data_IF_290062229218
#
_entry.id   IF_290062229218
#
_cell.length_a   1.000
_cell.length_b   1.000
_cell.length_c   1.000
_cell.angle_alpha   90.00
_cell.angle_beta   90.00
_cell.angle_gamma   90.00
#
_symmetry.space_group_name_H-M   'P 1'
#
loop_
_entity.id
_entity.type
_entity.pdbx_description
1 polymer ?
#
# COMPACT_ATOMS: atom_id res chain seq x y z
N UNK A 1 82.73 38.56 5.06
CA UNK A 1 82.40 37.01 4.90
C UNK A 1 80.92 37.05 5.27
N UNK A 2 80.40 36.99 4.09
CA UNK A 2 78.69 36.92 4.26
C UNK A 2 78.24 35.93 4.23
N UNK A 3 77.36 35.72 5.24
CA UNK A 3 76.30 34.01 4.83
C UNK A 3 74.89 34.87 4.76
N UNK A 4 74.71 34.34 3.69
CA UNK A 4 73.10 35.09 2.83
C UNK A 4 72.39 33.52 3.37
N UNK A 5 71.19 33.40 4.31
CA UNK A 5 70.57 32.85 4.13
C UNK A 5 69.26 32.55 3.54
N UNK A 6 68.89 31.41 2.73
CA UNK A 6 68.34 31.50 1.48
C UNK A 6 67.18 30.88 2.09
N UNK A 7 65.83 31.66 2.93
CA UNK A 7 64.57 31.52 2.97
C UNK A 7 63.88 30.71 1.63
N UNK A 8 63.41 29.23 2.15
CA UNK A 8 62.63 28.52 1.00
C UNK A 8 61.18 28.07 1.60
N UNK A 9 60.14 29.30 1.00
CA UNK A 9 58.86 29.17 1.02
C UNK A 9 58.23 27.84 0.77
N UNK A 10 57.90 27.09 1.04
CA UNK A 10 57.13 25.99 0.64
C UNK A 10 55.59 26.43 0.61
N UNK A 11 55.19 27.13 -0.10
CA UNK A 11 53.57 27.21 -0.32
C UNK A 11 52.89 25.68 -0.77
N UNK A 12 52.35 25.33 0.62
CA UNK A 12 51.57 24.02 0.23
C UNK A 12 50.01 24.52 0.17
N UNK A 13 49.98 24.35 -1.18
CA UNK A 13 48.13 24.12 -1.73
C UNK A 13 47.26 23.04 -1.21
N UNK A 14 46.84 23.42 -0.36
CA UNK A 14 45.39 23.06 0.01
C UNK A 14 44.42 23.03 -1.24
N UNK A 15 44.66 21.50 -1.94
CA UNK A 15 43.62 20.81 -2.90
C UNK A 15 42.18 20.76 -1.59
N UNK A 16 41.53 21.55 -1.59
CA UNK A 16 40.12 21.25 -0.79
C UNK A 16 39.52 20.62 -2.12
N UNK A 17 39.39 19.00 -1.86
CA UNK A 17 38.69 18.07 -2.41
C UNK A 17 37.09 18.44 -2.40
N UNK A 18 36.93 19.66 -3.14
CA UNK A 18 35.35 19.72 -3.01
C UNK A 18 33.88 18.47 -3.55
N UNK A 19 34.45 17.74 -2.47
CA UNK A 19 33.27 16.94 -2.80
C UNK A 19 32.45 17.13 -3.72
N UNK A 20 31.83 16.81 -5.14
CA UNK A 20 30.91 16.96 -5.54
C UNK A 20 29.15 17.22 -4.73
N UNK A 21 28.71 17.82 -4.47
CA UNK A 21 27.18 17.80 -3.83
C UNK A 21 26.27 16.79 -4.77
N UNK A 22 26.72 15.44 -4.64
CA UNK A 22 25.85 14.49 -4.96
C UNK A 22 24.34 14.53 -5.06
N UNK A 23 24.07 14.75 -6.11
CA UNK A 23 22.39 15.57 -6.29
C UNK A 23 21.61 14.27 -5.79
N UNK A 24 20.71 14.31 -4.92
CA UNK A 24 20.22 13.26 -4.06
C UNK A 24 18.64 12.88 -5.08
N UNK A 25 18.39 12.09 -5.01
CA UNK A 25 17.19 11.59 -5.36
C UNK A 25 15.96 12.03 -4.27
N UNK A 26 14.76 12.75 -4.65
CA UNK A 26 14.13 13.66 -3.91
C UNK A 26 12.74 12.59 -3.44
N UNK A 27 12.51 12.33 -2.32
CA UNK A 27 11.21 11.08 -2.01
C UNK A 27 10.64 12.09 -1.77
N UNK A 28 9.19 12.75 -1.79
CA UNK A 28 8.23 13.15 -0.90
C UNK A 28 6.96 12.36 -0.58
N UNK A 29 7.18 12.01 0.96
CA UNK A 29 6.21 11.35 1.14
C UNK A 29 4.73 11.91 1.66
N UNK A 30 3.35 12.18 1.01
CA UNK A 30 1.99 12.35 1.23
C UNK A 30 1.60 11.20 2.39
N UNK A 31 1.63 11.28 3.55
CA UNK A 31 0.83 10.10 4.68
C UNK A 31 -0.46 10.20 5.06
N UNK A 32 -1.37 9.89 5.82
CA UNK A 32 -2.04 9.84 6.67
C UNK A 32 -1.39 9.76 8.00
N UNK A 33 -0.93 10.54 8.35
CA UNK A 33 -0.51 10.35 9.69
C UNK A 33 -1.21 10.46 10.99
N UNK A 34 -2.36 11.41 10.89
CA UNK A 34 -3.49 11.59 11.63
C UNK A 34 -4.50 11.56 11.01
N UNK A 35 -5.88 11.28 12.15
CA UNK A 35 -7.26 11.31 11.50
C UNK A 35 -7.37 9.63 11.27
N UNK A 36 -8.52 9.42 10.24
CA UNK A 36 -8.70 8.26 10.02
C UNK A 36 -8.22 7.06 9.62
N UNK A 37 -7.19 7.78 8.61
CA UNK A 37 -5.93 6.99 8.37
C UNK A 37 -4.28 6.69 8.76
N UNK A 38 -4.72 6.77 10.26
CA UNK A 38 -3.35 7.01 11.01
C UNK A 38 -2.58 5.82 10.91
N UNK A 39 -3.21 5.02 10.92
CA UNK A 39 -2.59 3.10 10.84
C UNK A 39 -2.39 3.20 9.91
N UNK A 40 -2.83 3.53 8.44
CA UNK A 40 -2.17 3.29 7.29
C UNK A 40 -1.46 3.83 6.75
N UNK A 41 -1.74 5.04 6.81
CA UNK A 41 -0.43 5.79 6.59
C UNK A 41 1.05 5.76 7.28
N UNK A 42 0.80 5.60 8.49
CA UNK A 42 2.33 5.59 9.30
C UNK A 42 2.69 3.90 9.22
N UNK A 43 2.08 3.24 8.78
CA UNK A 43 2.77 1.94 8.06
C UNK A 43 3.39 2.12 6.72
N UNK A 44 2.90 2.67 5.90
CA UNK A 44 3.04 2.95 4.56
C UNK A 44 4.51 3.93 4.56
N UNK A 45 4.50 4.93 5.47
CA UNK A 45 5.46 5.74 5.81
C UNK A 45 6.94 4.91 6.23
N UNK A 46 6.70 4.27 7.42
CA UNK A 46 7.60 3.07 8.02
C UNK A 46 8.21 2.55 6.99
N UNK A 47 7.61 1.74 6.11
CA UNK A 47 7.89 0.85 4.86
C UNK A 47 8.66 1.40 3.62
N UNK A 48 8.60 2.90 3.37
CA UNK A 48 9.52 3.37 2.61
C UNK A 48 10.44 4.23 3.16
N UNK A 49 10.67 4.39 4.73
CA UNK A 49 11.80 4.79 5.20
C UNK A 49 12.62 3.47 5.36
N UNK A 50 12.33 2.18 5.78
CA UNK A 50 13.15 0.91 6.06
C UNK A 50 13.85 1.04 4.79
N UNK A 51 13.27 0.88 3.49
CA UNK A 51 13.24 1.10 2.14
C UNK A 51 14.24 2.12 1.65
N UNK A 52 14.31 3.21 1.93
CA UNK A 52 15.78 4.19 1.93
C UNK A 52 16.49 3.96 2.05
N UNK A 53 16.91 3.70 3.66
CA UNK A 53 17.67 3.43 4.75
C UNK A 53 18.10 2.16 4.06
N UNK A 54 17.63 0.64 3.40
CA UNK A 54 18.62 -0.06 3.17
C UNK A 54 19.22 0.16 1.86
N UNK A 55 18.32 0.79 0.62
CA UNK A 55 18.63 1.12 -0.43
C UNK A 55 20.08 2.46 -0.41
N UNK A 56 19.76 2.87 0.37
CA UNK A 56 20.82 4.36 1.34
C UNK A 56 22.12 3.71 1.53
N UNK A 57 22.07 2.20 2.09
CA UNK A 57 22.83 1.72 2.74
C UNK A 57 24.08 0.85 2.07
N UNK A 58 23.36 -0.32 0.76
CA UNK A 58 23.64 -0.35 -0.44
C UNK A 58 24.39 0.42 -1.37
N UNK A 59 24.37 1.58 -1.27
CA UNK A 59 25.28 2.66 -2.25
C UNK A 59 24.26 3.92 -3.37
N UNK A 60 22.76 3.83 -2.71
CA UNK A 60 21.58 4.49 -3.35
C UNK A 60 21.63 3.93 -4.53
N UNK A 61 20.57 4.55 -5.33
CA UNK A 61 20.30 4.26 -7.11
C UNK A 61 20.99 5.13 -7.91
N UNK A 62 21.72 4.03 -8.75
CA UNK A 62 22.97 4.42 -9.39
C UNK A 62 23.99 5.53 -8.81
N UNK A 63 24.47 5.24 -7.69
CA UNK A 63 25.44 5.84 -7.19
C UNK A 63 24.76 7.36 -6.12
N UNK A 64 23.88 7.76 -6.63
CA UNK A 64 22.62 8.50 -5.70
C UNK A 64 22.27 7.75 -4.79
N UNK A 65 22.50 8.63 -3.10
CA UNK A 65 21.36 8.47 -2.34
C UNK A 65 19.83 9.33 -2.39
N UNK A 66 19.13 8.57 -1.58
CA UNK A 66 17.56 8.68 -1.45
C UNK A 66 17.38 9.73 -0.26
N UNK A 67 17.16 10.97 -0.89
CA UNK A 67 15.98 11.95 0.74
C UNK A 67 14.18 11.54 0.51
N UNK A 68 14.45 11.75 1.69
CA UNK A 68 12.92 11.53 1.97
C UNK A 68 12.32 12.34 2.70
N UNK A 69 11.19 12.49 2.39
CA UNK A 69 10.50 14.06 3.32
C UNK A 69 9.43 13.30 3.23
N UNK A 70 8.56 13.87 4.63
CA UNK A 70 7.12 13.21 4.95
C UNK A 70 6.30 14.06 5.69
N UNK A 71 4.95 14.21 5.10
CA UNK A 71 4.17 15.42 5.28
C UNK A 71 2.75 14.49 6.23
N UNK A 72 2.21 15.03 6.74
CA UNK A 72 0.63 14.67 7.17
C UNK A 72 -0.58 15.12 6.18
N UNK A 73 -1.10 14.43 5.54
CA UNK A 73 -2.77 14.74 4.84
C UNK A 73 -3.44 15.00 5.77
N UNK A 74 -3.13 14.36 7.31
CA UNK A 74 -4.55 14.70 8.23
C UNK A 74 -6.11 13.58 7.64
N UNK A 75 -5.89 12.68 6.79
CA UNK A 75 -7.01 12.21 6.14
C UNK A 75 -7.81 13.03 5.31
N UNK A 76 -7.01 13.86 4.93
CA UNK A 76 -7.50 15.15 4.24
C UNK A 76 -7.29 15.72 2.68
N UNK A 77 -8.53 14.97 1.50
CA UNK A 77 -8.39 15.20 0.46
C UNK A 77 -7.81 16.43 -0.39
N UNK A 78 -8.50 17.62 0.59
CA UNK A 78 -7.94 18.69 0.35
C UNK A 78 -6.50 19.50 1.07
N UNK A 79 -5.74 18.70 1.74
CA UNK A 79 -4.63 19.23 2.22
C UNK A 79 -3.69 18.33 1.45
N UNK A 80 -4.40 16.64 1.28
CA UNK A 80 -3.18 16.22 0.35
C UNK A 80 -2.92 16.36 -0.87
N UNK A 81 -4.56 17.67 -1.63
CA UNK A 81 -4.06 17.74 -3.04
C UNK A 81 -2.78 18.86 -2.38
N UNK A 82 -2.68 19.97 -1.54
CA UNK A 82 -1.80 21.11 -1.02
C UNK A 82 -0.65 20.64 -0.86
N UNK A 83 -0.44 19.65 -0.21
CA UNK A 83 0.75 19.07 -0.38
C UNK A 83 1.59 18.54 -1.49
N UNK A 84 0.67 17.68 -1.83
CA UNK A 84 0.87 17.21 -3.68
C UNK A 84 1.51 18.34 -4.26
N UNK A 85 1.22 19.92 -4.54
CA UNK A 85 1.68 21.08 -4.98
C UNK A 85 3.17 21.05 -4.54
N UNK A 86 3.02 21.48 -2.93
CA UNK A 86 4.38 21.34 -2.35
C UNK A 86 5.61 20.81 -2.64
N UNK A 87 4.93 19.66 -2.58
CA UNK A 87 6.13 18.71 -2.99
C UNK A 87 6.51 18.66 -4.35
N UNK A 88 6.06 19.07 -5.50
CA UNK A 88 6.21 19.24 -6.73
C UNK A 88 7.14 20.69 -6.73
N UNK A 89 6.68 21.55 -6.15
CA UNK A 89 7.41 22.54 -6.20
C UNK A 89 9.03 22.70 -5.45
N UNK A 90 8.91 22.03 -4.23
CA UNK A 90 10.36 21.44 -3.49
C UNK A 90 11.08 20.66 -4.38
N UNK A 91 10.38 20.16 -5.81
CA UNK A 91 12.02 19.25 -6.70
C UNK A 91 11.67 17.94 -6.49
N UNK A 92 10.17 17.68 -5.63
CA UNK A 92 10.35 15.62 -5.62
C UNK A 92 10.44 15.09 -7.16
N UNK A 93 11.90 13.89 -7.42
CA UNK A 93 11.02 13.45 -8.01
C UNK A 93 10.57 12.15 -8.26
N UNK A 94 10.12 11.88 -7.00
CA UNK A 94 8.91 10.91 -6.82
C UNK A 94 8.22 11.68 -5.61
N UNK A 95 6.62 10.90 -5.75
CA UNK A 95 5.87 11.13 -4.58
C UNK A 95 5.25 9.83 -4.48
N UNK A 96 5.28 9.34 -2.63
CA UNK A 96 4.88 8.11 -2.12
C UNK A 96 3.67 8.74 -1.25
N UNK A 97 2.26 8.30 -1.80
CA UNK A 97 1.29 8.24 -1.07
C UNK A 97 0.63 8.78 -1.67
N UNK A 98 -1.12 9.73 -1.78
CA UNK A 98 -1.77 9.15 -0.13
C UNK A 98 -2.07 7.41 -0.29
N UNK A 99 -2.48 7.27 0.80
CA UNK A 99 -2.84 5.84 0.77
C UNK A 99 -4.60 5.72 0.17
N UNK A 100 -4.77 6.84 1.57
CA UNK A 100 -6.40 6.84 1.25
C UNK A 100 -7.16 7.08 -0.34
N UNK A 101 -7.92 6.25 -1.64
CA UNK A 101 -8.49 6.48 -2.41
C UNK A 101 -9.32 7.93 -2.49
N UNK A 102 -9.64 8.80 -1.98
CA UNK A 102 -10.30 10.06 -2.15
C UNK A 102 -9.33 10.95 -1.88
N UNK A 103 -8.07 10.65 -1.18
CA UNK A 103 -7.29 11.68 -1.23
C UNK A 103 -6.58 11.45 -2.48
N UNK A 104 -5.97 10.65 -2.82
CA UNK A 104 -5.06 10.24 -4.68
C UNK A 104 -6.42 10.87 -5.71
N UNK A 105 -7.39 10.38 -5.45
CA UNK A 105 -8.55 10.78 -6.07
C UNK A 105 -8.35 12.85 -7.08
N UNK A 106 -7.93 13.22 -5.46
CA UNK A 106 -8.12 14.99 -5.72
C UNK A 106 -6.81 15.23 -5.96
N UNK A 107 -5.68 14.57 -5.79
CA UNK A 107 -4.25 15.00 -5.64
C UNK A 107 -3.39 14.24 -6.81
N UNK A 108 -3.70 13.68 -7.55
CA UNK A 108 -3.20 13.13 -8.74
C UNK A 108 -2.99 13.74 -9.67
N UNK A 109 -3.82 14.61 -10.23
CA UNK A 109 -3.65 15.39 -10.79
C UNK A 109 -2.48 16.83 -11.13
N UNK A 110 -2.42 16.78 -9.84
CA UNK A 110 -1.32 17.76 -9.66
C UNK A 110 0.07 17.32 -10.60
N UNK A 111 0.26 15.78 -10.13
CA UNK A 111 1.00 14.56 -10.25
C UNK A 111 1.62 14.69 -11.23
N UNK A 112 -0.01 14.53 -12.38
CA UNK A 112 0.07 14.27 -13.81
C UNK A 112 0.82 15.74 -14.39
N UNK A 113 0.31 16.80 -13.95
CA UNK A 113 0.67 18.47 -14.37
C UNK A 113 2.34 18.49 -14.52
N UNK A 114 2.44 18.12 -13.44
CA UNK A 114 4.09 18.32 -12.89
C UNK A 114 5.23 17.13 -13.88
N UNK A 115 4.77 15.73 -14.14
CA UNK A 115 5.34 15.06 -14.57
C UNK A 115 5.94 14.07 -13.58
N UNK A 116 5.59 13.93 -12.71
CA UNK A 116 5.96 13.47 -11.64
C UNK A 116 5.80 12.02 -11.33
N UNK A 117 6.27 11.03 -10.83
CA UNK A 117 5.85 9.50 -10.52
C UNK A 117 5.15 9.29 -9.39
N UNK A 118 3.69 9.08 -9.38
CA UNK A 118 3.10 9.02 -8.25
C UNK A 118 3.35 7.78 -7.20
N UNK A 119 3.22 7.07 -5.87
CA UNK A 119 2.96 5.56 -6.03
C UNK A 119 2.14 5.81 -4.55
N UNK A 120 0.92 5.19 -5.53
CA UNK A 120 -0.11 5.12 -4.07
C UNK A 120 -0.55 3.96 -3.85
N UNK A 121 -0.92 4.23 -2.56
CA UNK A 121 -1.47 2.76 -1.93
C UNK A 121 -2.97 2.49 -1.96
N UNK A 122 -3.88 3.21 -2.52
CA UNK A 122 -5.51 3.05 -2.29
C UNK A 122 -5.56 2.11 -3.21
N UNK A 123 -6.80 1.57 -3.62
CA UNK A 123 -7.28 0.72 -4.12
C UNK A 123 -8.51 0.42 -5.29
N UNK A 124 -8.78 1.47 -5.22
CA UNK A 124 -10.19 2.47 -6.06
C UNK A 124 -10.07 2.35 -7.38
N UNK A 125 -10.91 1.34 -7.99
CA UNK A 125 -10.37 1.25 -9.70
C UNK A 125 -10.14 2.27 -11.01
N UNK A 126 -10.90 3.27 -9.74
CA UNK A 126 -11.20 4.76 -10.76
C UNK A 126 -10.02 5.39 -10.31
N UNK A 127 -8.94 5.00 -9.07
CA UNK A 127 -7.55 5.85 -9.55
C UNK A 127 -7.20 5.60 -11.12
N UNK A 128 -6.95 5.13 -11.44
CA UNK A 128 -5.54 4.08 -12.61
C UNK A 128 -6.55 4.65 -14.02
N UNK A 129 -8.02 4.42 -13.88
CA UNK A 129 -8.83 4.55 -14.70
C UNK A 129 -9.19 5.28 -15.38
N UNK A 130 -8.67 6.77 -14.63
CA UNK A 130 -8.33 8.07 -15.27
C UNK A 130 -7.43 8.20 -16.42
N UNK A 131 -6.56 7.36 -16.96
CA UNK A 131 -5.46 7.68 -17.60
C UNK A 131 -4.54 8.59 -17.21
N UNK A 132 -4.17 8.89 -15.85
CA UNK A 132 -3.02 9.25 -15.27
C UNK A 132 -1.56 8.47 -15.72
N UNK A 133 -0.53 8.95 -16.63
CA UNK A 133 0.28 8.10 -16.68
C UNK A 133 1.86 7.87 -15.56
N UNK A 134 1.45 9.24 -14.60
CA UNK A 134 2.47 9.42 -13.60
C UNK A 134 1.76 8.67 -12.52
N UNK A 135 1.03 7.92 -11.89
CA UNK A 135 0.44 7.35 -11.22
C UNK A 135 0.33 5.96 -11.25
N UNK A 136 1.31 5.25 -10.38
CA UNK A 136 1.45 3.34 -10.13
C UNK A 136 0.81 3.36 -8.64
N UNK A 137 0.35 2.30 -8.54
CA UNK A 137 -0.28 1.48 -7.95
C UNK A 137 0.73 0.61 -6.90
N UNK A 138 0.58 0.72 -5.38
CA UNK A 138 1.76 -0.44 -4.95
C UNK A 138 0.76 -1.59 -4.27
N UNK A 139 -0.49 -1.53 -4.71
CA UNK A 139 -1.41 -2.39 -4.14
C UNK A 139 -2.40 -3.01 -5.02
N UNK A 140 -3.09 -4.16 -5.04
CA UNK A 140 -4.19 -4.49 -5.87
C UNK A 140 -5.61 -3.55 -5.85
N UNK A 141 -6.07 -3.37 -7.36
CA UNK A 141 -7.25 -2.97 -7.55
C UNK A 141 -8.02 -3.91 -7.42
N UNK A 142 -9.54 -3.06 -6.57
CA UNK A 142 -10.55 -3.86 -6.21
C UNK A 142 -11.11 -4.78 -7.93
N UNK A 143 -10.77 -4.31 -8.91
CA UNK A 143 -11.52 -5.13 -10.11
C UNK A 143 -10.50 -6.23 -10.02
N UNK A 144 -9.11 -6.59 -9.89
CA UNK A 144 -8.38 -7.47 -9.51
C UNK A 144 -9.08 -8.52 -8.08
N UNK A 145 -9.28 -7.53 -7.23
CA UNK A 145 -9.31 -8.93 -5.95
C UNK A 145 -10.55 -9.00 -5.59
N UNK A 146 -11.56 -8.58 -6.18
CA UNK A 146 -13.16 -8.73 -5.70
C UNK A 146 -13.49 -9.40 -6.73
N UNK A 147 -12.86 -10.19 -7.75
CA UNK A 147 -13.58 -11.35 -8.37
C UNK A 147 -12.83 -13.03 -7.53
N UNK A 148 -11.75 -12.52 -6.63
CA UNK A 148 -10.97 -13.80 -6.02
C UNK A 148 -12.09 -14.01 -4.47
N UNK A 149 -12.10 -12.80 -4.35
CA UNK A 149 -12.96 -12.87 -2.80
C UNK A 149 -14.77 -13.52 -3.38
N UNK A 150 -14.87 -13.34 -4.36
CA UNK A 150 -16.49 -13.83 -4.43
C UNK A 150 -16.27 -14.80 -5.23
N UNK A 151 -15.43 -15.42 -6.01
CA UNK A 151 -15.30 -17.04 -6.15
C UNK A 151 -15.01 -17.95 -4.77
N UNK A 152 -14.37 -16.75 -3.67
CA UNK A 152 -14.25 -17.89 -2.46
C UNK A 152 -15.60 -17.76 -1.90
N UNK A 153 -16.26 -17.00 -2.10
CA UNK A 153 -17.76 -17.07 -1.04
C UNK A 153 -18.57 -18.11 -1.83
N UNK A 154 -18.60 -17.80 -3.26
CA UNK A 154 -19.67 -18.83 -4.24
C UNK A 154 -18.76 -20.12 -3.91
N UNK A 155 -17.60 -20.60 -4.19
CA UNK A 155 -17.11 -21.98 -4.20
C UNK A 155 -17.16 -22.34 -2.54
N UNK A 156 -16.08 -21.66 -2.64
CA UNK A 156 -15.41 -21.88 -0.83
C UNK A 156 -16.33 -22.25 0.51
N UNK A 157 -17.69 -20.96 0.74
CA UNK A 157 -18.30 -20.52 1.64
C UNK A 157 -19.58 -21.74 1.00
N UNK A 158 -19.95 -21.78 -0.42
CA UNK A 158 -20.73 -22.33 -0.87
C UNK A 158 -22.16 -21.35 -0.91
N UNK A 159 -21.87 -20.06 0.05
CA UNK A 159 -23.41 -19.09 0.23
C UNK A 159 -23.95 -18.43 -1.30
N UNK A 160 -24.83 -18.57 -0.77
CA UNK A 160 -25.66 -17.72 -2.36
C UNK A 160 -26.25 -16.28 -1.78
N UNK A 161 -26.17 -15.89 -0.37
CA UNK A 161 -26.65 -14.36 -0.39
C UNK A 161 -25.50 -13.90 0.70
N UNK A 162 -25.44 -12.56 0.24
CA UNK A 162 -24.53 -11.53 1.37
C UNK A 162 -24.68 -10.70 1.22
N UNK A 163 -24.38 -9.93 2.87
CA UNK A 163 -24.77 -8.99 2.96
C UNK A 163 -23.38 -8.34 2.86
N UNK A 164 -23.55 -6.57 2.27
CA UNK A 164 -22.34 -6.05 2.55
C UNK A 164 -22.08 -4.58 3.18
N UNK A 165 -20.86 -4.71 4.04
CA UNK A 165 -20.94 -3.70 5.25
C UNK A 165 -19.85 -2.65 4.52
N UNK A 166 -19.77 -1.46 4.26
CA UNK A 166 -19.10 -0.95 3.58
C UNK A 166 -18.80 0.43 4.07
N UNK A 167 -17.67 1.37 3.82
CA UNK A 167 -17.50 2.41 4.81
C UNK A 167 -17.82 3.32 3.21
N UNK A 168 -18.50 4.66 4.05
CA UNK A 168 -19.29 5.62 2.66
C UNK A 168 -18.04 6.49 2.48
N UNK A 169 -16.79 6.17 1.52
CA UNK A 169 -16.11 7.46 0.49
C UNK A 169 -15.46 6.32 -0.55
N UNK A 170 -14.75 7.26 -1.45
CA UNK A 170 -14.51 6.62 -2.66
C UNK A 170 -14.16 5.17 -2.78
N UNK A 171 -13.11 4.40 -1.53
CA UNK A 171 -12.64 3.82 -1.23
C UNK A 171 -13.77 2.51 -1.11
N UNK A 172 -14.29 2.59 -0.01
CA UNK A 172 -15.47 1.56 0.01
C UNK A 172 -16.80 1.31 -0.78
N UNK A 173 -17.03 2.54 -1.34
CA UNK A 173 -18.35 2.40 -2.54
C UNK A 173 -17.66 2.00 -4.02
N UNK A 174 -16.49 2.24 -3.97
CA UNK A 174 -15.92 1.18 -5.15
C UNK A 174 -15.28 -0.35 -4.96
N UNK A 175 -15.32 -0.38 -3.44
CA UNK A 175 -15.12 -1.84 -3.30
C UNK A 175 -16.90 -2.57 -3.35
N UNK A 176 -17.47 -1.78 -3.00
CA UNK A 176 -19.21 -2.31 -2.69
C UNK A 176 -19.73 -2.89 -3.89
N UNK A 177 -19.40 -2.11 -5.30
CA UNK A 177 -19.69 -1.69 -6.33
C UNK A 177 -18.83 -3.00 -7.20
N UNK A 178 -17.85 -2.97 -6.65
CA UNK A 178 -17.08 -3.83 -7.71
C UNK A 178 -17.12 -5.53 -6.97
N UNK A 179 -17.07 -5.26 -5.77
CA UNK A 179 -17.95 -6.97 -5.06
C UNK A 179 -19.31 -7.56 -5.33
N UNK A 180 -20.72 -6.18 -5.48
CA UNK A 180 -21.89 -6.35 -6.03
C UNK A 180 -21.76 -7.44 -7.53
N UNK A 181 -21.20 -6.58 -8.28
CA UNK A 181 -20.65 -7.12 -9.91
C UNK A 181 -20.13 -8.53 -9.41
N UNK A 182 -19.01 -8.89 -9.18
CA UNK A 182 -18.55 -10.10 -8.94
C UNK A 182 -19.14 -11.14 -8.25
N UNK A 183 -19.99 -10.39 -7.18
CA UNK A 183 -21.02 -12.04 -6.58
C UNK A 183 -21.99 -12.16 -7.70
N UNK A 184 -22.59 -10.92 -8.48
CA UNK A 184 -23.75 -11.26 -9.56
C UNK A 184 -22.91 -12.31 -10.54
N UNK A 185 -21.66 -12.05 -11.15
CA UNK A 185 -21.20 -12.73 -12.25
C UNK A 185 -21.00 -14.61 -11.90
N UNK A 186 -20.88 -14.79 -10.35
CA UNK A 186 -20.45 -16.15 -9.96
C UNK A 186 -22.39 -16.67 -9.59
N UNK A 187 -23.44 -15.99 -9.43
CA UNK A 187 -24.78 -16.44 -9.36
C UNK A 187 -25.10 -16.27 -7.84
N UNK A 188 -24.02 -15.15 -6.84
CA UNK A 188 -24.51 -14.49 -5.48
C UNK A 188 -25.20 -13.39 -5.33
N UNK A 189 -26.11 -13.37 -4.52
CA UNK A 189 -26.88 -12.34 -4.27
C UNK A 189 -26.96 -11.68 -3.31
N UNK A 190 -26.45 -10.12 -3.32
CA UNK A 190 -26.33 -9.34 -2.04
C UNK A 190 -27.84 -8.74 -1.75
N UNK A 191 -28.31 -9.58 -0.40
CA UNK A 191 -29.35 -9.31 0.22
C UNK A 191 -29.59 -7.97 1.24
N UNK A 192 -28.20 -6.89 1.40
CA UNK A 192 -28.41 -5.98 1.92
C UNK A 192 -27.04 -5.56 2.19
N UNK A 193 -27.24 -3.77 1.82
CA UNK A 193 -26.19 -2.89 1.73
C UNK A 193 -26.67 -2.03 3.03
N UNK A 194 -25.29 -1.97 3.56
CA UNK A 194 -25.40 -1.34 4.87
C UNK A 194 -24.00 -0.02 5.07
N UNK A 195 -24.12 0.84 4.91
CA UNK A 195 -22.97 2.23 4.65
C UNK A 195 -22.91 2.45 6.40
N UNK A 196 -21.56 2.71 6.53
CA UNK A 196 -21.07 3.31 7.54
C UNK A 196 -20.43 4.24 7.09
N UNK A 197 -20.03 5.72 8.05
CA UNK A 197 -19.35 6.44 8.08
C UNK A 197 -17.58 6.31 8.33
N UNK A 198 -16.95 6.92 7.31
CA UNK A 198 -15.58 7.15 7.94
C UNK A 198 -14.86 7.52 9.35
N UNK A 199 -14.74 6.49 10.26
CA UNK A 199 -14.45 7.18 11.78
C UNK A 199 -15.30 6.83 12.71
N UNK A 200 -16.56 6.34 11.87
CA UNK A 200 -17.55 5.72 13.03
C UNK A 200 -17.46 4.61 14.00
N UNK A 201 -17.59 5.26 15.35
CA UNK A 201 -17.18 4.42 16.49
C UNK A 201 -18.66 3.45 17.16
N UNK A 202 -19.41 3.57 17.07
CA UNK A 202 -20.77 2.55 16.96
C UNK A 202 -21.00 1.89 15.94
N UNK A 203 -21.01 0.41 15.91
CA UNK A 203 -21.26 -0.36 14.60
C UNK A 203 -22.38 -1.22 15.10
N UNK A 204 -23.15 -0.70 15.52
CA UNK A 204 -24.19 -1.40 16.80
C UNK A 204 -25.55 -1.56 15.42
N UNK A 205 -25.99 -0.78 15.31
CA UNK A 205 -27.32 -0.74 14.39
C UNK A 205 -26.43 -1.07 12.76
N UNK A 206 -25.31 -0.55 12.05
CA UNK A 206 -24.81 -1.35 11.37
C UNK A 206 -24.79 -3.19 11.42
N UNK A 207 -24.17 -3.82 12.18
CA UNK A 207 -24.42 -5.00 12.79
C UNK A 207 -25.85 -5.53 13.02
N UNK A 208 -26.88 -5.24 13.75
CA UNK A 208 -28.34 -5.52 13.56
C UNK A 208 -28.74 -5.71 12.28
N UNK A 209 -28.20 -4.64 11.42
CA UNK A 209 -28.91 -4.79 9.99
C UNK A 209 -28.44 -6.00 9.34
N UNK A 210 -27.37 -6.37 9.63
CA UNK A 210 -26.79 -7.17 9.22
C UNK A 210 -27.11 -8.79 9.46
N UNK A 211 -27.03 -8.67 11.13
CA UNK A 211 -27.99 -9.56 11.40
C UNK A 211 -29.48 -10.36 10.80
N UNK A 212 -29.84 -9.11 10.55
CA UNK A 212 -31.54 -9.07 10.37
C UNK A 212 -31.41 -9.57 8.60
N UNK A 213 -30.65 -9.09 8.04
CA UNK A 213 -30.63 -9.54 6.49
C UNK A 213 -30.61 -10.71 5.89
N UNK A 214 -30.32 -11.99 7.08
CA UNK A 214 -30.25 -13.41 7.58
C UNK A 214 -29.05 -13.91 6.37
N UNK A 215 -28.30 -13.41 5.74
CA UNK A 215 -27.43 -13.61 4.46
C UNK A 215 -26.29 -15.28 4.95
N UNK A 216 -25.79 -15.32 3.56
CA UNK A 216 -25.23 -17.19 4.24
C UNK A 216 -23.87 -16.28 4.75
N UNK A 217 -23.37 -14.99 4.42
CA UNK A 217 -21.73 -13.96 4.54
C UNK A 217 -22.50 -12.99 4.81
N UNK A 218 -21.57 -12.40 5.53
CA UNK A 218 -21.31 -11.15 5.62
C UNK A 218 -19.54 -10.49 5.21
N UNK A 219 -19.35 -10.11 3.86
CA UNK A 219 -18.58 -8.63 3.54
C UNK A 219 -18.15 -7.41 3.96
N UNK A 220 -17.12 -7.63 5.09
CA UNK A 220 -16.82 -6.10 5.62
C UNK A 220 -16.00 -5.85 4.69
N UNK A 221 -15.93 -4.26 4.16
CA UNK A 221 -15.47 -3.63 3.91
C UNK A 221 -15.29 -2.10 3.95
N UNK A 222 -14.52 -1.75 5.07
CA UNK A 222 -14.31 -0.57 5.94
C UNK A 222 -12.71 -0.34 5.97
N UNK A 223 -12.42 0.50 6.52
CA UNK A 223 -10.45 1.04 6.91
C UNK A 223 -10.57 0.60 8.84
N UNK A 224 -8.89 0.43 8.70
CA UNK A 224 -8.68 -0.73 9.88
C UNK A 224 -9.35 -0.56 10.81
N UNK A 225 -9.58 0.59 11.18
CA UNK A 225 -10.09 0.50 12.79
C UNK A 225 -11.54 0.43 12.92
N UNK A 226 -12.17 0.85 11.68
CA UNK A 226 -13.56 0.74 11.69
C UNK A 226 -13.84 -1.23 11.50
N UNK A 227 -13.18 -1.81 10.77
CA UNK A 227 -13.05 -3.18 10.47
C UNK A 227 -13.10 -3.60 12.01
N UNK A 228 -12.24 -3.60 12.99
CA UNK A 228 -11.67 -4.07 14.26
C UNK A 228 -12.75 -3.20 15.23
N UNK A 229 -13.86 -2.60 14.65
CA UNK A 229 -14.96 -1.95 15.58
C UNK A 229 -16.20 -2.98 15.31
N UNK A 230 -16.19 -3.69 13.96
CA UNK A 230 -16.90 -3.89 13.42
C UNK A 230 -17.00 -5.49 13.92
N UNK A 231 -15.71 -6.31 13.69
CA UNK A 231 -15.77 -7.30 14.57
C UNK A 231 -15.92 -7.98 15.47
N UNK A 232 -15.79 -6.78 16.47
CA UNK A 232 -15.96 -6.70 18.61
C UNK A 232 -17.63 -7.01 18.72
N UNK A 233 -18.20 -5.99 17.31
CA UNK A 233 -19.51 -5.69 17.73
C UNK A 233 -20.27 -6.74 17.06
N UNK A 234 -20.18 -7.71 16.00
CA UNK A 234 -20.15 -8.76 15.41
C UNK A 234 -20.27 -9.88 16.30
N UNK A 235 -19.40 -10.24 16.99
CA UNK A 235 -19.19 -11.41 17.80
C UNK A 235 -19.89 -10.87 19.52
N UNK A 236 -19.81 -9.49 19.84
CA UNK A 236 -20.79 -9.06 21.06
C UNK A 236 -22.15 -9.23 20.86
N UNK A 237 -22.69 -9.00 19.65
CA UNK A 237 -24.20 -9.58 19.19
C UNK A 237 -24.42 -10.87 18.59
N UNK A 238 -22.91 -11.73 18.87
CA UNK A 238 -23.49 -13.20 19.00
C UNK A 238 -23.85 -13.35 16.92
N UNK A 239 -23.05 -12.58 15.83
CA UNK A 239 -22.86 -12.91 14.77
C UNK A 239 -21.72 -14.32 14.61
N UNK A 240 -22.48 -15.47 14.00
CA UNK A 240 -22.02 -16.94 14.16
C UNK A 240 -21.67 -17.10 12.27
N UNK A 241 -22.14 -16.44 11.11
CA UNK A 241 -21.72 -16.74 9.87
C UNK A 241 -20.70 -16.18 9.69
N UNK A 242 -20.02 -16.37 8.30
CA UNK A 242 -18.90 -16.65 7.97
C UNK A 242 -18.57 -15.10 7.34
N UNK A 243 -17.50 -14.36 8.23
CA UNK A 243 -17.16 -12.85 7.78
C UNK A 243 -16.08 -13.08 6.80
N UNK A 244 -16.24 -11.80 5.55
CA UNK A 244 -14.93 -11.93 4.82
C UNK A 244 -14.86 -10.93 4.47
N UNK A 245 -13.60 -10.44 3.96
CA UNK A 245 -13.35 -8.97 3.16
C UNK A 245 -12.10 -9.19 2.32
N UNK A 246 -11.43 -7.97 2.60
CA UNK A 246 -10.46 -7.81 1.81
C UNK A 246 -9.43 -7.26 2.54
N UNK A 247 -8.29 -7.34 2.54
CA UNK A 247 -6.83 -6.74 3.01
C UNK A 247 -7.22 -5.54 4.22
N UNK A 248 -8.33 -5.18 4.31
CA UNK A 248 -8.20 -4.05 5.33
C UNK A 248 -8.87 -4.72 6.38
N UNK A 249 -9.60 -6.02 6.41
CA UNK A 249 -10.57 -6.62 7.02
C UNK A 249 -9.58 -7.57 7.99
N UNK A 250 -7.89 -8.19 7.41
CA UNK A 250 -7.13 -9.12 8.43
C UNK A 250 -6.05 -8.29 8.74
N UNK A 251 -5.58 -6.99 8.34
CA UNK A 251 -4.28 -6.55 9.00
C UNK A 251 -3.93 -6.67 10.31
N UNK A 252 -2.85 -6.53 10.28
CA UNK A 252 -2.04 -6.92 11.38
C UNK A 252 -2.38 -5.86 12.63
N UNK A 253 -2.30 -4.83 12.49
CA UNK A 253 -3.60 -3.88 13.24
C UNK A 253 -4.91 -4.17 13.37
N UNK A 254 -5.71 -4.53 12.39
CA UNK A 254 -7.06 -5.04 12.88
C UNK A 254 -7.37 -6.18 13.93
N UNK A 255 -5.87 -6.92 13.76
CA UNK A 255 -6.28 -8.35 14.38
C UNK A 255 -5.92 -7.51 16.34
N UNK A 256 -4.82 -6.92 16.07
CA UNK A 256 -4.49 -6.25 17.49
C UNK A 256 -5.95 -5.49 18.09
N UNK A 257 -6.31 -4.88 17.72
CA UNK A 257 -7.10 -4.12 18.12
C UNK A 257 -8.66 -4.86 18.18
N UNK A 258 -8.73 -6.02 17.32
CA UNK A 258 -10.55 -6.54 17.57
C UNK A 258 -9.70 -7.83 18.27
N UNK A 259 -8.43 -8.84 18.62
CA UNK A 259 -8.44 -9.61 19.57
C UNK A 259 -9.17 -10.85 19.12
N UNK A 260 -9.52 -11.69 20.14
CA UNK A 260 -10.54 -12.73 19.35
C UNK A 260 -11.67 -12.46 18.79
N UNK A 261 -12.09 -11.17 18.64
CA UNK A 261 -13.53 -11.29 17.72
C UNK A 261 -12.64 -11.07 16.21
N UNK A 262 -11.53 -11.25 16.21
CA UNK A 262 -10.81 -11.20 14.49
C UNK A 262 -10.66 -12.83 14.32
N UNK A 263 -10.40 -13.51 15.32
CA UNK A 263 -10.81 -15.01 14.44
C UNK A 263 -11.81 -15.62 13.98
N UNK A 264 -11.63 -16.76 12.56
CA UNK A 264 -12.45 -16.92 11.91
C UNK A 264 -12.90 -15.91 10.94
N UNK A 265 -12.30 -14.83 10.99
CA UNK A 265 -12.88 -13.34 10.14
C UNK A 265 -11.60 -14.36 8.73
N UNK A 266 -12.13 -14.29 7.39
CA UNK A 266 -11.46 -14.26 6.27
C UNK A 266 -11.06 -13.21 5.33
N UNK A 267 -10.23 -13.10 4.58
CA UNK A 267 -9.96 -12.34 3.61
C UNK A 267 -9.21 -12.71 2.40
N UNK A 268 -9.28 -12.11 1.34
CA UNK A 268 -8.10 -12.00 0.13
C UNK A 268 -7.18 -11.03 0.71
N UNK A 269 -5.93 -11.49 0.80
CA UNK A 269 -5.12 -10.21 1.12
C UNK A 269 -3.82 -10.17 0.04
N UNK A 270 -3.27 -9.40 -0.93
CA UNK A 270 -2.39 -8.96 -1.70
C UNK A 270 -1.05 -8.90 -1.08
N UNK A 271 -1.00 -9.17 0.22
CA UNK A 271 0.16 -8.60 0.92
C UNK A 271 -0.24 -9.01 2.49
N UNK A 272 0.76 -10.02 2.93
CA UNK A 272 0.75 -10.35 4.22
C UNK A 272 1.82 -11.05 5.08
N UNK A 273 2.41 -9.94 5.90
CA UNK A 273 3.54 -10.73 6.22
C UNK A 273 3.60 -12.22 6.97
N UNK A 274 3.14 -12.57 6.90
CA UNK A 274 3.03 -14.26 7.47
C UNK A 274 2.65 -15.27 6.34
N UNK A 275 2.80 -14.76 4.99
CA UNK A 275 3.42 -15.22 3.50
C UNK A 275 4.57 -16.45 3.73
N UNK A 276 4.57 -17.15 3.72
CA UNK A 276 5.88 -18.17 3.62
C UNK A 276 6.93 -18.27 2.57
N UNK A 277 7.46 -16.94 2.93
CA UNK A 277 8.42 -16.20 1.56
C UNK A 277 9.62 -16.31 2.44
N UNK A 278 10.95 -16.26 2.09
CA UNK A 278 11.95 -16.26 3.06
C UNK A 278 12.39 -14.32 2.70
N UNK A 279 11.83 -13.67 1.72
CA UNK A 279 12.04 -12.65 1.55
C UNK A 279 11.42 -11.13 2.55
N UNK A 280 10.16 -11.82 2.70
CA UNK A 280 8.54 -11.51 3.72
C UNK A 280 8.85 -11.49 5.11
N UNK A 281 9.49 -12.74 5.31
CA UNK A 281 10.73 -13.32 6.84
C UNK A 281 11.13 -12.43 6.83
N UNK A 282 12.29 -11.63 6.20
CA UNK A 282 13.55 -10.75 6.38
C UNK A 282 12.90 -9.07 6.50
N UNK A 283 11.87 -9.19 5.59
CA UNK A 283 11.22 -7.95 5.98
C UNK A 283 10.49 -7.44 7.17
N UNK A 284 9.97 -8.49 7.67
CA UNK A 284 9.15 -8.67 8.83
C UNK A 284 9.94 -8.32 9.84
N UNK A 285 11.02 -9.36 10.25
CA UNK A 285 12.30 -8.79 11.22
C UNK A 285 13.05 -7.30 10.82
N UNK A 286 13.15 -6.94 9.88
CA UNK A 286 13.88 -5.95 9.59
C UNK A 286 12.75 -4.70 10.53
N UNK A 287 11.96 -4.84 9.70
CA UNK A 287 11.19 -3.34 10.21
C UNK A 287 10.26 -3.47 11.73
N UNK A 288 10.55 -4.91 12.35
CA UNK A 288 10.06 -5.34 14.00
C UNK A 288 11.49 -4.35 14.08
N UNK A 289 12.64 -4.92 14.49
CA UNK A 289 13.33 -4.23 14.49
C UNK A 289 14.32 -2.35 14.34
N UNK A 290 13.13 -2.02 13.46
CA UNK A 290 13.59 -0.78 13.27
C UNK A 290 12.16 0.06 14.03
N UNK A 291 11.22 -0.27 14.07
CA UNK A 291 9.81 0.31 14.79
C UNK A 291 9.54 -0.23 16.00
N UNK A 292 9.97 -1.59 16.09
CA UNK A 292 9.40 -2.37 17.39
C UNK A 292 7.58 -2.77 17.38
N UNK A 293 7.06 -2.86 16.08
CA UNK A 293 5.58 -3.41 15.91
C UNK A 293 6.02 -4.30 14.89
N UNK A 294 4.79 -4.94 14.36
CA UNK A 294 4.79 -5.32 13.25
C UNK A 294 4.04 -4.78 12.02
N UNK A 295 4.58 -4.88 10.56
CA UNK A 295 4.20 -4.58 9.78
C UNK A 295 2.57 -4.88 9.40
N UNK A 296 1.59 -3.86 8.99
CA UNK A 296 0.64 -4.50 8.16
C UNK A 296 1.11 -4.56 6.46
N UNK A 297 0.07 -4.36 6.00
CA UNK A 297 0.10 -4.37 4.06
C UNK A 297 0.21 -3.68 3.72
N UNK A 298 0.16 -2.17 4.39
CA UNK A 298 0.45 -0.79 4.05
C UNK A 298 2.06 -0.62 3.88
N UNK A 299 2.98 -0.68 5.07
CA UNK A 299 4.02 -1.08 5.16
C UNK A 299 4.78 -2.03 3.94
N UNK A 300 4.23 -2.63 3.73
CA UNK A 300 5.01 -3.54 3.13
C UNK A 300 4.57 -2.97 1.62
N UNK A 301 4.05 -2.14 1.04
CA UNK A 301 3.47 -1.87 -0.45
C UNK A 301 4.35 -0.20 0.36
N UNK A 302 4.63 0.44 1.11
CA UNK A 302 5.72 1.52 0.86
C UNK A 302 7.12 0.93 0.90
N UNK A 303 7.37 -0.19 1.30
CA UNK A 303 9.06 -0.76 1.22
C UNK A 303 8.75 -1.21 -0.31
N UNK A 304 7.87 -2.00 -0.62
CA UNK A 304 8.23 -2.35 -2.47
C UNK A 304 7.94 -1.41 -3.21
N UNK A 305 7.10 -0.41 -2.93
CA UNK A 305 7.16 0.60 -3.49
C UNK A 305 7.99 1.31 -3.96
N UNK A 306 9.34 2.08 -3.35
CA UNK A 306 10.51 2.33 -3.63
C UNK A 306 11.64 1.14 -3.98
N UNK A 307 11.24 -0.04 -3.86
CA UNK A 307 12.25 -0.82 -4.76
C UNK A 307 11.48 -1.06 -6.21
N UNK A 308 10.31 -0.67 -6.70
CA UNK A 308 9.70 -1.09 -7.62
C UNK A 308 10.32 0.66 -8.56
N UNK A 309 10.73 1.65 -7.92
CA UNK A 309 10.81 3.20 -8.27
C UNK A 309 12.30 3.00 -8.34
N UNK A 310 13.33 2.01 -7.68
CA UNK A 310 14.82 1.72 -7.82
C UNK A 310 14.64 0.85 -9.40
N UNK A 311 14.21 -0.43 -9.25
CA UNK A 311 14.05 -0.72 -10.76
C UNK A 311 13.48 -0.19 -11.72
N UNK A 312 13.04 0.57 -11.85
CA UNK A 312 12.45 1.31 -13.08
C UNK A 312 13.75 2.41 -13.53
N UNK A 313 14.23 3.15 -12.18
CA UNK A 313 15.54 3.74 -12.70
C UNK A 313 16.51 2.91 -13.54
N UNK A 314 16.65 2.13 -12.76
CA UNK A 314 17.72 1.57 -12.72
C UNK A 314 17.97 0.74 -14.63
N UNK A 315 16.19 0.42 -14.90
CA UNK A 315 15.97 0.19 -16.03
C UNK A 315 15.91 1.02 -17.22
N UNK A 316 15.52 2.78 -16.50
CA UNK A 316 15.75 3.58 -17.95
C UNK A 316 17.34 4.38 -17.45
N UNK A 317 18.43 3.66 -17.11
CA UNK A 317 19.59 4.17 -16.86
C UNK A 317 19.68 5.94 -16.58
N UNK A 318 18.59 5.86 -15.81
CA UNK A 318 19.15 7.61 -16.10
C UNK A 318 18.34 7.95 -15.40
N UNK A 319 18.53 9.09 -14.21
CA UNK A 319 16.89 10.01 -13.63
C UNK A 319 16.33 11.24 -14.25
N UNK A 320 15.72 10.70 -14.84
CA UNK A 320 14.84 11.25 -15.83
C UNK A 320 13.20 10.95 -15.50
N UNK A 321 12.20 11.65 -14.62
CA UNK A 321 11.00 11.65 -14.43
C UNK A 321 10.29 10.62 -15.32
N UNK A 322 10.43 10.95 -17.04
CA UNK A 322 9.87 11.05 -17.52
C UNK A 322 9.55 9.47 -18.17
N UNK A 323 11.34 9.11 -18.13
CA UNK A 323 11.47 8.19 -18.56
C UNK A 323 11.46 7.39 -17.60
N UNK A 324 11.74 7.54 -16.47
CA UNK A 324 11.04 6.68 -14.79
C UNK A 324 10.22 5.83 -15.29
N UNK A 325 8.71 7.22 -15.16
CA UNK A 325 7.21 6.59 -15.40
C UNK A 325 7.14 5.56 -16.77
N UNK A 326 7.59 5.93 -18.28
CA UNK A 326 7.62 5.38 -19.16
C UNK A 326 8.31 3.99 -18.92
N UNK A 327 9.25 3.76 -18.08
CA UNK A 327 9.92 2.25 -17.89
C UNK A 327 9.08 1.66 -16.85
N UNK A 328 8.26 2.30 -15.78
CA UNK A 328 7.25 1.78 -14.78
C UNK A 328 5.65 0.97 -15.33
N UNK A 329 5.56 1.49 -16.70
CA UNK A 329 4.59 0.99 -17.93
C UNK A 329 4.86 -0.31 -18.37
N UNK A 330 4.19 -1.55 -17.69
CA UNK A 330 4.71 -2.87 -18.77
C UNK A 330 6.41 -3.36 -17.80
N UNK A 331 6.52 -2.44 -16.34
CA UNK A 331 7.80 -3.01 -15.75
C UNK A 331 7.64 -4.78 -15.50
N UNK A 332 8.47 -5.59 -15.34
CA UNK A 332 8.40 -6.85 -14.90
C UNK A 332 9.56 -6.79 -14.00
N UNK A 333 9.01 -7.64 -12.24
CA UNK A 333 10.64 -7.36 -11.80
C UNK A 333 10.63 -8.69 -11.20
N UNK A 334 11.99 -9.44 -11.10
CA UNK A 334 11.92 -10.73 -10.34
C UNK A 334 12.87 -10.54 -9.20
N UNK A 335 11.73 -10.73 -8.26
CA UNK A 335 12.68 -10.91 -6.75
C UNK A 335 13.98 -11.63 -6.45
N UNK A 336 13.83 -12.77 -6.89
CA UNK A 336 15.66 -12.94 -7.26
C UNK A 336 16.54 -12.11 -7.77
N UNK A 337 16.18 -11.35 -8.77
CA UNK A 337 17.04 -10.11 -9.46
C UNK A 337 16.87 -8.89 -7.96
N UNK A 338 15.76 -8.61 -7.66
CA UNK A 338 15.71 -7.55 -6.98
C UNK A 338 14.75 -8.05 -5.35
N UNK A 339 15.45 -8.28 -4.63
CA UNK A 339 15.49 -8.86 -3.46
C UNK A 339 13.77 -7.95 -2.87
N UNK A 340 14.12 -6.72 -2.37
CA UNK A 340 13.15 -5.70 -1.96
C UNK A 340 12.08 -5.76 -2.57
N UNK A 341 11.92 -6.34 -3.87
CA UNK A 341 9.99 -6.19 -4.27
C UNK A 341 9.32 -7.45 -3.27
N UNK A 342 10.15 -8.83 -2.62
CA UNK A 342 9.54 -9.40 -2.17
C UNK A 342 9.13 -10.90 -3.18
N UNK A 343 7.86 -10.23 -3.74
CA UNK A 343 7.38 -11.02 -4.91
C UNK A 343 7.69 -10.72 -5.97
N UNK A 344 7.54 -12.05 -7.06
CA UNK A 344 7.88 -11.52 -8.60
C UNK A 344 6.04 -10.74 -8.64
N UNK A 345 6.60 -9.29 -9.74
CA UNK A 345 5.67 -8.68 -10.12
C UNK A 345 5.59 -8.23 -11.52
N UNK A 346 4.38 -7.65 -12.40
CA UNK A 346 4.63 -6.99 -12.93
C UNK A 346 3.94 -5.41 -12.65
N UNK A 347 3.96 -4.50 -13.65
CA UNK A 347 3.22 -3.49 -13.94
C UNK A 347 2.47 -3.63 -15.63
N UNK A 348 1.21 -3.33 -15.23
CA UNK A 348 0.55 -2.93 -16.70
C UNK A 348 0.42 -1.52 -17.32
N UNK A 349 -0.20 -1.25 -18.52
CA UNK A 349 0.16 -0.12 -19.17
C UNK A 349 -0.85 1.04 -18.21
N UNK A 350 -1.71 0.60 -17.24
CA UNK A 350 -2.36 1.70 -16.64
C UNK A 350 -1.47 2.12 -15.06
N UNK A 351 -0.54 1.45 -14.80
CA UNK A 351 0.17 1.67 -13.78
C UNK A 351 -0.71 0.80 -12.22
N UNK A 352 -1.06 -0.70 -12.93
CA UNK A 352 -1.57 -1.64 -11.47
C UNK A 352 -0.80 -2.71 -11.69
N UNK A 353 -0.04 -2.72 -10.28
CA UNK A 353 0.52 -3.73 -10.36
C UNK A 353 -0.21 -5.31 -10.07
N UNK A 354 0.21 -6.67 -10.68
CA UNK A 354 -0.27 -7.89 -10.93
C UNK A 354 1.19 -8.83 -9.54
N UNK A 355 0.95 -9.62 -9.30
CA UNK A 355 1.59 -10.76 -8.43
C UNK A 355 0.59 -11.47 -7.71
N UNK A 356 1.35 -12.44 -7.44
CA UNK A 356 0.51 -13.79 -6.68
C UNK A 356 0.06 -12.60 -5.43
N UNK A 357 -1.27 -13.47 -4.45
CA UNK A 357 -2.02 -13.16 -3.51
C UNK A 357 -2.84 -14.16 -2.64
N UNK A 358 -3.02 -14.07 -1.52
CA UNK A 358 -3.51 -14.74 -0.61
C UNK A 358 -4.89 -14.88 -0.22
N UNK A 359 -5.54 -16.28 -0.14
CA UNK A 359 -6.88 -16.13 0.97
C UNK A 359 -6.31 -16.45 2.14
N UNK A 360 -6.46 -15.72 3.07
CA UNK A 360 -5.96 -15.91 5.57
C UNK A 360 -7.21 -16.48 5.77
N UNK A 361 -7.11 -16.86 6.46
CA UNK A 361 -7.84 -17.07 7.93
C UNK A 361 -7.20 -16.37 8.74
N UNK A 362 -8.01 -15.02 9.67
CA UNK A 362 -7.59 -15.10 10.86
C UNK A 362 -6.92 -16.21 12.25
N UNK A 363 -6.59 -16.49 13.03
CA UNK A 363 -6.08 -17.16 14.02
C UNK A 363 -5.29 -17.15 14.97
N UNK A 364 -5.34 -17.57 16.37
CA UNK A 364 -4.23 -17.40 17.12
C UNK A 364 -3.50 -15.72 17.07
N UNK A 365 -4.13 -14.91 16.76
CA UNK A 365 -3.54 -13.42 16.39
C UNK A 365 -2.96 -13.13 15.47
N UNK A 366 -2.59 -14.18 14.43
CA UNK A 366 -2.46 -14.05 12.81
C UNK A 366 -3.07 -14.49 12.08
N UNK A 367 -2.69 -13.96 10.74
CA UNK A 367 -3.20 -14.85 8.96
C UNK A 367 -2.35 -15.96 8.95
N UNK A 368 -3.69 -16.95 8.53
CA UNK A 368 -3.01 -17.90 8.53
C UNK A 368 -3.05 -18.19 6.59
N UNK A 369 -1.99 -18.51 5.87
CA UNK A 369 -2.58 -18.15 4.41
C UNK A 369 -3.06 -19.88 4.64
N UNK A 370 -4.14 -19.76 3.87
CA UNK A 370 -5.44 -20.76 3.30
C UNK A 370 -4.51 -21.60 2.25
N UNK A 371 -4.77 -20.28 0.66
CA UNK A 371 -4.12 -20.73 -0.34
C UNK A 371 -3.35 -19.22 -0.77
N UNK A 372 -2.62 -19.56 -1.88
CA UNK A 372 -1.86 -18.81 -2.55
C UNK A 372 -2.85 -19.18 -4.48
N UNK A 373 -2.61 -17.60 -4.23
CA UNK A 373 -3.29 -17.15 -5.38
C UNK A 373 -2.63 -17.04 -6.90
N UNK A 374 -2.24 -17.15 -7.85
CA UNK A 374 -1.29 -16.76 -8.88
C UNK A 374 -1.51 -15.28 -9.37
N UNK A 375 -0.71 -14.80 -9.27
CA UNK A 375 -0.85 -13.37 -10.30
C UNK A 375 -1.60 -13.93 -12.10
N UNK A 376 -2.41 -13.35 -12.34
CA UNK A 376 -3.50 -12.75 -13.59
C UNK A 376 -2.93 -13.63 -14.70
N UNK A 377 -1.36 -12.62 -14.74
CA UNK A 377 -0.58 -12.53 -16.07
C UNK A 377 1.07 -13.98 -15.79
N UNK A 378 0.33 -14.18 -14.81
CA UNK A 378 1.86 -15.71 -14.83
C UNK A 378 0.76 -16.77 -15.58
N UNK A 379 2.21 -16.70 -17.15
CA UNK A 379 2.26 -17.14 -18.02
C UNK A 379 1.84 -19.44 -17.37
N UNK A 380 0.46 -19.55 -17.79
CA UNK A 380 0.53 -21.28 -17.39
C UNK A 380 1.31 -21.89 -18.55
#
# INVERSE_FOLDING_TARGET
>A
MNRIHKTLLATACALTLATPAWAQIKLSGLYELSGAGATAGTNFKNGVELAVKEINAAGGILGKKLEHTAADTQSNPGVAKGLTVKAVDDGAFAIFGPVFSGSIMVSMAESRKAEVPNFVGGEAAAITKQGNPYVFRTSFTQDTAMPKVARYIAGGLKAKTVAVLFVNNDFGKGGRDAITKALADVGVKVVADISTDSGQVDFSAPVLKAKQSNADALFVYTNEEESARALRELRKQGYNKPIVGETTLTGQKVIELAGDAANGATAHVGLTIDAPNPLMLKFKANFYRAYNYFSDHNGIKGYTGVYILKAAIEKAGKLDKKAVAAALHGLNVKAAKEPGVIFDLSMDANGDLDRESFMVEVKGGKQEVREVLPALNAKK
#
